data_IF_484097520582
#
_entry.id   IF_484097520582
#
_cell.length_a   1.000
_cell.length_b   1.000
_cell.length_c   1.000
_cell.angle_alpha   90.00
_cell.angle_beta   90.00
_cell.angle_gamma   90.00
#
_symmetry.space_group_name_H-M   'P 1'
#
loop_
_entity.id
_entity.type
_entity.pdbx_description
1 polymer ?
#
# COMPACT_ATOMS: atom_id res chain seq x y z
N UNK A 1 6.67 -24.91 -3.42
CA UNK A 1 6.07 -23.63 -2.56
C UNK A 1 7.39 -23.98 -1.04
N UNK A 2 8.71 -22.99 -1.24
CA UNK A 2 9.66 -23.02 0.13
C UNK A 2 8.80 -21.56 0.33
N UNK A 3 8.83 -21.58 1.70
CA UNK A 3 8.04 -20.74 2.73
C UNK A 3 9.79 -20.16 3.91
N UNK A 4 9.66 -18.85 4.32
CA UNK A 4 10.69 -17.87 4.98
C UNK A 4 9.71 -17.53 5.58
N UNK A 5 9.62 -17.96 6.84
CA UNK A 5 8.87 -17.20 8.41
C UNK A 5 9.85 -16.36 9.32
N UNK A 6 9.75 -15.06 9.30
CA UNK A 6 10.21 -14.79 10.72
C UNK A 6 9.27 -13.90 11.48
N UNK A 7 8.98 -14.16 12.25
CA UNK A 7 8.29 -13.46 12.92
C UNK A 7 8.65 -12.93 14.79
N UNK A 8 8.37 -11.92 14.94
CA UNK A 8 8.83 -11.09 16.42
C UNK A 8 10.26 -11.57 16.95
N UNK A 9 11.34 -11.91 16.02
CA UNK A 9 12.27 -11.74 16.12
C UNK A 9 13.38 -10.75 17.31
N UNK A 10 13.76 -10.60 18.29
CA UNK A 10 14.07 -9.94 18.77
C UNK A 10 15.50 -9.76 18.74
N UNK A 11 16.37 -8.63 17.86
CA UNK A 11 17.75 -8.61 17.29
C UNK A 11 17.25 -9.13 16.03
N UNK A 12 16.94 -9.12 14.93
CA UNK A 12 16.84 -8.94 13.75
C UNK A 12 16.52 -7.81 13.65
N UNK A 13 17.87 -7.02 12.81
CA UNK A 13 17.90 -5.72 12.09
C UNK A 13 18.71 -5.77 11.11
N UNK A 14 18.52 -4.77 10.38
CA UNK A 14 18.88 -4.46 9.72
C UNK A 14 18.78 -4.46 8.09
N UNK A 15 19.32 -5.13 6.61
CA UNK A 15 18.57 -4.33 5.86
C UNK A 15 18.31 -6.07 5.18
N UNK A 16 17.66 -6.25 4.23
CA UNK A 16 17.01 -7.29 4.05
C UNK A 16 18.43 -7.89 2.56
N UNK A 17 18.83 -8.75 2.81
CA UNK A 17 19.90 -9.34 1.77
C UNK A 17 19.35 -10.00 0.80
N UNK A 18 20.07 -10.50 -0.45
CA UNK A 18 19.55 -10.63 -2.06
C UNK A 18 19.39 -12.12 -1.01
N UNK A 19 18.34 -12.53 -2.01
CA UNK A 19 17.63 -14.07 -1.80
C UNK A 19 17.29 -14.54 -3.40
N UNK A 20 18.13 -13.81 -4.18
CA UNK A 20 17.95 -14.49 -5.62
C UNK A 20 18.45 -15.80 -5.99
N UNK A 21 19.54 -16.66 -5.26
CA UNK A 21 19.44 -17.60 -5.30
C UNK A 21 18.73 -18.51 -4.55
N UNK A 22 17.25 -18.21 -4.11
CA UNK A 22 16.26 -19.19 -3.32
C UNK A 22 14.98 -19.01 -4.42
N UNK A 23 15.65 -19.66 -5.92
CA UNK A 23 14.53 -19.92 -6.58
C UNK A 23 13.42 -20.94 -6.43
N UNK A 24 13.24 -21.86 -5.62
CA UNK A 24 11.99 -22.08 -5.48
C UNK A 24 11.33 -21.01 -3.92
N UNK A 25 11.81 -20.08 -3.79
CA UNK A 25 10.87 -19.11 -2.34
C UNK A 25 10.06 -18.68 -3.24
N UNK A 26 8.87 -18.41 -2.46
CA UNK A 26 7.21 -18.41 -2.93
C UNK A 26 6.75 -17.27 -2.22
N UNK A 27 6.89 -17.49 -0.51
CA UNK A 27 6.68 -16.62 0.50
C UNK A 27 7.39 -16.24 1.44
N UNK A 28 8.11 -15.30 1.92
CA UNK A 28 8.66 -14.09 2.49
C UNK A 28 7.75 -13.57 3.74
N UNK A 29 7.49 -13.96 4.61
CA UNK A 29 6.80 -13.29 6.11
C UNK A 29 8.17 -13.21 6.88
N UNK A 30 8.34 -11.68 7.04
CA UNK A 30 8.93 -10.66 7.82
C UNK A 30 8.34 -9.88 9.05
N UNK A 31 7.97 -10.56 10.48
CA UNK A 31 6.70 -9.76 10.76
C UNK A 31 6.65 -9.05 11.88
N UNK A 32 6.86 -7.74 12.52
CA UNK A 32 7.22 -7.33 13.98
C UNK A 32 8.87 -7.71 14.12
N UNK A 33 9.83 -7.08 13.28
CA UNK A 33 11.17 -6.73 13.33
C UNK A 33 11.32 -5.61 13.41
N UNK A 34 13.13 -5.58 13.81
CA UNK A 34 13.73 -4.49 13.65
C UNK A 34 14.05 -4.14 11.95
N UNK A 35 14.23 -4.79 10.96
CA UNK A 35 14.59 -4.54 9.73
C UNK A 35 14.21 -3.02 9.17
N UNK A 36 15.42 -2.43 8.46
CA UNK A 36 15.07 -0.97 8.11
C UNK A 36 15.66 -1.08 6.51
N UNK A 37 15.90 -0.09 5.95
CA UNK A 37 16.33 0.56 4.68
C UNK A 37 15.44 -0.17 3.49
N UNK A 38 15.70 -0.29 2.22
CA UNK A 38 14.97 0.09 1.35
C UNK A 38 14.55 -1.44 0.60
N UNK A 39 13.78 -1.78 0.82
CA UNK A 39 12.86 -2.87 -0.54
C UNK A 39 13.84 -3.13 -1.04
N UNK A 40 14.67 -4.54 -1.73
CA UNK A 40 15.61 -4.83 -2.79
C UNK A 40 14.61 -4.73 -4.02
N UNK A 41 15.61 -5.16 -5.36
CA UNK A 41 15.07 -5.63 -6.37
C UNK A 41 14.88 -6.98 -7.04
N UNK A 42 15.31 -7.91 -5.85
CA UNK A 42 15.57 -9.23 -6.45
C UNK A 42 14.44 -10.12 -6.52
N UNK A 43 13.31 -9.64 -6.55
CA UNK A 43 12.04 -10.54 -6.11
C UNK A 43 11.39 -10.65 -7.56
N UNK A 44 12.27 -9.75 -8.70
CA UNK A 44 11.62 -10.06 -10.21
C UNK A 44 12.54 -11.39 -10.44
N UNK A 45 13.76 -12.09 -9.68
CA UNK A 45 14.71 -13.08 -10.22
C UNK A 45 14.08 -14.45 -9.45
N UNK A 46 13.00 -13.84 -8.60
CA UNK A 46 12.71 -15.62 -7.74
C UNK A 46 11.15 -15.96 -7.85
N UNK A 47 10.83 -17.08 -7.33
CA UNK A 47 9.32 -17.17 -7.78
C UNK A 47 8.36 -16.70 -6.40
N UNK A 48 8.73 -15.35 -5.77
CA UNK A 48 8.04 -15.30 -5.22
C UNK A 48 6.79 -14.33 -5.44
N UNK A 49 5.62 -15.05 -4.52
CA UNK A 49 4.28 -14.59 -5.28
C UNK A 49 3.62 -13.96 -4.03
N UNK A 50 3.73 -14.25 -2.72
CA UNK A 50 3.38 -13.45 -1.68
C UNK A 50 4.42 -12.88 -0.90
N UNK A 51 4.62 -11.86 -0.22
CA UNK A 51 5.61 -10.90 0.21
C UNK A 51 4.69 -10.58 1.66
N UNK A 52 5.05 -10.58 3.20
CA UNK A 52 4.61 -10.01 3.70
C UNK A 52 5.56 -9.32 4.77
N UNK A 53 5.77 -8.16 4.90
CA UNK A 53 6.49 -7.40 6.12
C UNK A 53 5.98 -6.42 6.12
N UNK A 54 5.39 -6.50 7.44
CA UNK A 54 4.90 -5.63 8.76
C UNK A 54 5.62 -4.79 10.08
N UNK A 55 5.23 -3.82 10.50
CA UNK A 55 5.88 -3.45 11.61
C UNK A 55 7.61 -3.23 11.77
N UNK A 56 7.68 -2.64 10.65
CA UNK A 56 9.73 -2.10 10.22
C UNK A 56 9.78 -1.04 9.43
N UNK A 57 11.09 -0.52 9.46
CA UNK A 57 10.69 0.64 9.03
C UNK A 57 11.50 0.97 7.80
N UNK A 58 11.02 -0.52 6.40
CA UNK A 58 11.13 -0.40 5.63
C UNK A 58 10.99 0.72 4.45
N UNK A 59 11.75 1.17 3.34
CA UNK A 59 11.46 2.01 2.23
C UNK A 59 11.60 1.93 0.94
N UNK A 60 11.50 2.79 -0.04
CA UNK A 60 11.97 1.91 -1.20
C UNK A 60 10.82 1.42 -2.18
N UNK A 61 10.67 0.87 -3.68
CA UNK A 61 10.28 0.54 -4.26
C UNK A 61 8.78 -0.61 -3.90
N UNK A 62 7.71 -0.49 -4.44
CA UNK A 62 6.94 -1.66 -3.64
C UNK A 62 7.18 -2.78 -4.57
N UNK A 63 7.24 -3.75 -4.60
CA UNK A 63 7.23 -4.63 -5.84
C UNK A 63 5.45 -5.55 -6.00
N UNK A 64 6.28 -5.69 -7.38
CA UNK A 64 5.07 -6.39 -8.01
C UNK A 64 4.56 -7.64 -8.00
N UNK A 65 3.96 -8.10 -7.04
CA UNK A 65 3.71 -9.45 -6.14
C UNK A 65 2.40 -9.82 -6.46
N UNK A 66 1.80 -10.80 -6.60
CA UNK A 66 0.16 -11.30 -6.57
C UNK A 66 -0.29 -10.85 -4.80
N UNK A 67 0.30 -11.19 -3.71
CA UNK A 67 0.21 -10.27 -2.54
C UNK A 67 1.55 -10.22 -2.04
N UNK A 68 0.53 -9.01 -1.66
CA UNK A 68 1.58 -7.76 -0.63
C UNK A 68 1.28 -7.25 0.69
N UNK A 69 1.52 -7.05 1.42
CA UNK A 69 1.32 -6.49 3.02
C UNK A 69 2.74 -6.34 3.44
N UNK A 70 2.37 -4.78 3.20
CA UNK A 70 3.77 -3.87 3.83
C UNK A 70 2.95 -2.53 4.73
N UNK A 71 2.32 -3.09 5.76
CA UNK A 71 1.48 -2.35 6.53
C UNK A 71 2.53 -2.05 7.97
N UNK A 72 2.36 -1.05 8.53
CA UNK A 72 3.10 -0.38 9.54
C UNK A 72 4.26 0.18 9.16
N UNK A 73 5.01 0.33 7.77
CA UNK A 73 6.25 0.32 7.37
C UNK A 73 6.89 1.79 7.54
N UNK A 74 7.73 2.75 6.85
CA UNK A 74 8.45 3.72 6.47
C UNK A 74 7.74 4.17 5.01
N UNK A 75 7.32 3.28 4.06
CA UNK A 75 7.35 3.59 2.91
C UNK A 75 6.69 4.69 2.11
N UNK A 76 8.18 5.32 1.49
CA UNK A 76 7.70 6.17 0.66
C UNK A 76 8.73 6.36 -0.52
N UNK A 77 7.83 6.24 -1.64
CA UNK A 77 8.16 5.86 -3.21
C UNK A 77 8.54 6.81 -3.55
N UNK A 78 9.58 6.81 -4.62
CA UNK A 78 10.78 7.85 -5.22
C UNK A 78 10.21 7.78 -6.88
N UNK A 79 10.12 8.74 -7.18
CA UNK A 79 10.37 8.83 -8.50
C UNK A 79 11.66 9.68 -8.74
N UNK A 80 12.90 8.85 -9.20
CA UNK A 80 14.10 9.77 -9.57
C UNK A 80 13.60 10.34 -10.47
N UNK A 81 13.69 11.42 -10.12
CA UNK A 81 13.98 12.81 -11.27
C UNK A 81 13.77 14.22 -10.19
N UNK A 82 14.27 14.60 -9.17
CA UNK A 82 14.88 15.75 -9.25
C UNK A 82 15.83 16.03 -7.89
N UNK A 83 17.39 15.97 -8.63
CA UNK A 83 18.17 16.97 -7.93
C UNK A 83 17.99 17.83 -6.86
N UNK A 84 17.18 17.73 -5.64
CA UNK A 84 17.34 18.58 -4.38
C UNK A 84 17.32 17.67 -3.13
N UNK A 85 18.10 18.07 -2.12
CA UNK A 85 18.01 17.83 -0.76
C UNK A 85 16.34 18.54 0.24
N UNK A 86 15.73 17.89 0.79
CA UNK A 86 14.27 18.14 1.34
C UNK A 86 14.64 17.72 2.63
N UNK A 87 15.07 18.07 3.72
CA UNK A 87 14.92 17.88 5.05
C UNK A 87 13.46 18.05 5.49
N UNK A 88 12.55 17.13 5.10
CA UNK A 88 10.79 16.60 5.79
C UNK A 88 10.03 16.30 4.95
N UNK A 89 9.85 14.96 5.81
CA UNK A 89 8.86 13.92 5.05
C UNK A 89 8.25 14.40 3.25
N UNK A 90 9.04 13.23 3.06
CA UNK A 90 8.92 12.97 1.31
C UNK A 90 7.38 12.39 1.35
N UNK A 91 6.43 12.64 1.42
CA UNK A 91 5.28 12.79 0.62
C UNK A 91 5.27 12.58 -0.43
N UNK A 92 5.02 11.00 -1.28
CA UNK A 92 4.89 10.45 -2.52
C UNK A 92 4.06 11.58 -3.01
N UNK A 93 3.73 12.28 -4.08
CA UNK A 93 2.77 13.16 -4.54
C UNK A 93 2.91 12.82 -6.10
N UNK A 94 1.78 11.55 -6.64
CA UNK A 94 1.73 11.65 -8.14
C UNK A 94 0.98 10.40 -8.23
N UNK A 95 0.80 9.67 -9.55
CA UNK A 95 0.18 8.80 -10.43
C UNK A 95 0.52 7.23 -9.97
N UNK A 96 0.04 6.46 -9.23
CA UNK A 96 0.19 4.97 -9.04
C UNK A 96 0.02 4.30 -9.58
N UNK A 97 0.03 4.49 -11.03
CA UNK A 97 -0.18 3.17 -11.98
C UNK A 97 1.04 2.15 -12.03
N UNK A 98 1.94 3.27 -11.60
CA UNK A 98 3.40 1.87 -11.45
C UNK A 98 2.76 0.35 -10.50
N UNK A 99 1.67 0.70 -9.52
CA UNK A 99 1.35 -0.05 -8.35
C UNK A 99 0.22 -0.88 -9.08
N UNK A 100 -1.37 0.30 -9.00
CA UNK A 100 -2.35 0.28 -9.52
C UNK A 100 -2.59 -0.22 -11.37
N UNK A 101 -1.83 -1.29 -12.03
CA UNK A 101 -2.51 -1.26 -13.07
C UNK A 101 -3.17 -2.46 -13.73
N UNK A 102 -4.64 -2.43 -14.27
CA UNK A 102 -5.39 -3.50 -14.78
C UNK A 102 -4.67 -4.81 -14.94
N UNK A 103 -3.34 -4.55 -15.66
CA UNK A 103 -2.77 -6.25 -15.96
C UNK A 103 -1.91 -6.75 -15.20
N UNK A 104 -1.91 -5.82 -13.99
CA UNK A 104 -1.06 -6.30 -12.68
C UNK A 104 -1.02 -7.60 -12.09
N UNK A 105 -0.47 -8.92 -11.40
CA UNK A 105 -1.36 -9.86 -10.84
C UNK A 105 -1.55 -9.69 -9.42
N UNK A 106 -1.72 -8.57 -9.03
CA UNK A 106 -2.26 -8.37 -7.67
C UNK A 106 -3.73 -8.59 -6.89
N UNK A 107 -3.88 -9.61 -6.32
CA UNK A 107 -4.75 -9.96 -5.44
C UNK A 107 -5.24 -9.45 -4.00
N UNK A 108 -3.70 -9.24 -3.26
CA UNK A 108 -4.17 -8.17 -1.91
C UNK A 108 -3.30 -7.04 -2.32
N UNK A 109 -3.64 -6.39 -1.67
CA UNK A 109 -2.66 -5.43 -1.64
C UNK A 109 -2.91 -4.52 -0.09
N UNK A 110 -1.86 -4.63 0.49
CA UNK A 110 -2.19 -3.99 2.04
C UNK A 110 -1.04 -3.43 2.36
N UNK A 111 -0.98 -1.52 2.02
CA UNK A 111 -0.15 -0.85 2.34
C UNK A 111 -0.65 0.18 3.96
N UNK A 112 -1.50 -0.58 4.46
CA UNK A 112 -1.82 0.63 5.73
C UNK A 112 -1.05 1.13 6.36
N UNK A 113 -0.92 2.04 7.27
CA UNK A 113 0.06 2.43 8.13
C UNK A 113 1.01 2.60 7.71
N UNK A 114 1.10 3.60 6.52
CA UNK A 114 2.40 3.92 5.69
C UNK A 114 2.18 5.95 5.97
N UNK A 115 3.01 6.29 5.33
CA UNK A 115 2.76 7.82 4.94
C UNK A 115 2.44 7.69 3.33
N UNK A 116 1.75 7.03 2.87
CA UNK A 116 2.15 7.18 1.38
C UNK A 116 0.60 8.17 0.99
N UNK A 117 1.32 9.04 -0.02
CA UNK A 117 0.20 10.28 -0.64
C UNK A 117 0.00 9.84 -2.03
N UNK A 118 -0.83 9.30 -2.54
CA UNK A 118 -1.12 8.88 -3.65
C UNK A 118 -2.24 10.25 -4.57
N UNK A 119 -2.03 10.43 -5.82
CA UNK A 119 -3.41 10.69 -6.47
C UNK A 119 -4.43 9.35 -6.90
N UNK A 120 -5.22 8.84 -6.60
CA UNK A 120 -6.06 7.43 -7.26
C UNK A 120 -7.20 8.09 -8.29
N UNK A 121 -7.38 9.31 -8.43
CA UNK A 121 -8.56 9.93 -9.05
C UNK A 121 -8.64 9.22 -10.57
N UNK A 122 -7.46 8.52 -11.41
CA UNK A 122 -7.16 8.29 -12.77
C UNK A 122 -6.91 6.65 -12.36
N UNK A 123 -6.58 6.02 -11.55
CA UNK A 123 -5.52 4.61 -11.47
C UNK A 123 -6.68 3.45 -12.01
N UNK A 124 -6.34 2.35 -12.67
CA UNK A 124 -7.47 1.46 -12.85
C UNK A 124 -6.54 -0.09 -11.93
N UNK A 125 -7.83 -0.13 -11.11
CA UNK A 125 -7.42 -1.25 -10.26
C UNK A 125 -7.09 -2.60 -11.18
N UNK A 126 -6.08 -3.94 -10.46
CA UNK A 126 -6.01 -5.48 -11.36
C UNK A 126 -7.25 -5.41 -11.17
N UNK A 127 -7.77 -6.54 -12.42
CA UNK A 127 -9.28 -7.13 -12.51
C UNK A 127 -9.52 -7.95 -11.30
N UNK A 128 -8.26 -8.38 -10.97
CA UNK A 128 -8.41 -9.70 -9.71
C UNK A 128 -8.35 -9.05 -8.36
N UNK A 129 -7.83 -8.02 -8.41
CA UNK A 129 -7.68 -7.20 -6.63
C UNK A 129 -9.67 -7.59 -6.21
N UNK A 130 -8.63 -8.20 -4.85
CA UNK A 130 -10.02 -8.62 -3.97
C UNK A 130 -10.17 -8.18 -2.64
N UNK A 131 -8.87 -7.56 -1.87
CA UNK A 131 -8.77 -6.64 -1.22
C UNK A 131 -7.92 -5.44 -0.79
N UNK A 132 -8.19 -4.43 -0.71
CA UNK A 132 -7.56 -3.16 -0.49
C UNK A 132 -7.22 -2.65 1.04
N UNK A 133 -6.45 -2.35 1.68
CA UNK A 133 -6.22 -1.76 2.54
C UNK A 133 -5.10 -0.45 2.28
N UNK A 134 -5.30 0.62 2.30
CA UNK A 134 -4.87 1.89 2.62
C UNK A 134 -5.20 2.41 3.44
N UNK A 135 -5.60 2.65 4.82
CA UNK A 135 -5.60 2.96 5.71
C UNK A 135 -4.88 3.89 6.36
N UNK A 136 -5.20 5.11 7.34
CA UNK A 136 -3.80 5.24 7.78
C UNK A 136 -2.77 6.01 7.16
N UNK A 137 -3.02 6.30 6.00
CA UNK A 137 -2.18 6.85 5.21
C UNK A 137 -2.42 8.43 4.78
N UNK A 138 -2.00 9.07 3.53
CA UNK A 138 -2.37 10.90 3.33
C UNK A 138 -3.01 10.58 1.62
N UNK A 139 -3.42 9.03 1.65
CA UNK A 139 -4.38 9.66 -0.03
C UNK A 139 -5.13 10.12 -0.24
N UNK A 140 -5.04 10.81 -0.96
CA UNK A 140 -6.10 11.32 -2.14
C UNK A 140 -6.83 10.29 -3.11
N UNK A 141 -8.06 9.60 -2.95
CA UNK A 141 -8.85 9.07 -3.43
C UNK A 141 -9.99 9.79 -3.93
N UNK A 142 -10.17 10.01 -5.35
CA UNK A 142 -11.74 10.10 -5.78
C UNK A 142 -12.50 8.52 -6.08
N UNK A 143 -13.06 8.61 -6.23
CA UNK A 143 -14.13 7.41 -5.35
C UNK A 143 -13.69 5.99 -6.63
N UNK A 144 -13.73 4.79 -6.19
CA UNK A 144 -13.80 3.40 -7.07
C UNK A 144 -15.14 3.04 -7.09
N UNK A 145 -14.79 2.65 -8.65
CA UNK A 145 -16.88 2.15 -8.80
C UNK A 145 -16.04 0.79 -8.70
N UNK A 146 -14.92 -0.03 -7.97
CA UNK A 146 -14.72 -1.48 -7.54
C UNK A 146 -14.88 -1.70 -6.34
N UNK A 147 -15.98 -3.14 -6.36
CA UNK A 147 -16.88 -3.79 -5.70
C UNK A 147 -15.68 -4.95 -4.94
N UNK A 148 -14.50 -4.42 -4.02
CA UNK A 148 -13.62 -5.71 -3.59
C UNK A 148 -14.46 -6.53 -2.55
N UNK A 149 -13.75 -7.40 -2.02
CA UNK A 149 -14.15 -8.06 -0.68
C UNK A 149 -14.30 -7.21 0.66
N UNK A 150 -13.10 -7.05 0.33
CA UNK A 150 -12.58 -5.98 1.51
C UNK A 150 -12.04 -4.67 1.17
N UNK A 151 -12.00 -3.79 1.61
CA UNK A 151 -11.60 -2.48 1.20
C UNK A 151 -11.59 -1.56 2.41
N UNK A 152 -10.59 -0.90 2.62
CA UNK A 152 -10.93 0.13 3.98
C UNK A 152 -9.26 1.53 2.83
N UNK A 153 -10.15 2.53 3.65
CA UNK A 153 -9.51 4.01 3.08
C UNK A 153 -9.69 4.76 4.23
N UNK A 154 -10.22 4.26 5.49
CA UNK A 154 -10.39 5.06 6.70
C UNK A 154 -9.13 6.01 7.33
N UNK A 155 -9.24 6.62 7.88
CA UNK A 155 -8.04 7.17 8.30
C UNK A 155 -7.27 8.14 7.22
N UNK A 156 -7.70 8.32 6.34
CA UNK A 156 -7.45 9.34 5.01
C UNK A 156 -7.33 10.83 5.07
N UNK A 157 -6.85 11.28 4.08
CA UNK A 157 -7.08 12.94 3.97
C UNK A 157 -8.38 13.37 2.80
N UNK A 158 -9.23 11.89 2.69
CA UNK A 158 -10.47 12.13 1.64
C UNK A 158 -11.48 13.02 1.70
N UNK A 159 -11.66 13.71 0.45
CA UNK A 159 -12.97 14.77 -0.03
C UNK A 159 -13.74 13.95 -1.11
N UNK A 160 -14.67 14.71 -0.81
CA UNK A 160 -15.88 14.30 -2.47
C UNK A 160 -15.97 15.55 -3.11
N UNK A 161 -16.34 15.16 -4.36
CA UNK A 161 -17.26 15.34 -4.79
C UNK A 161 -18.60 14.10 -4.98
N UNK A 162 -19.62 13.74 -3.70
CA UNK A 162 -20.54 13.20 -3.53
C UNK A 162 -21.01 11.64 -4.50
N UNK A 163 -19.94 11.20 -5.54
CA UNK A 163 -20.33 9.56 -6.16
C UNK A 163 -19.32 8.72 -6.32
N UNK A 164 -19.94 7.70 -5.75
CA UNK A 164 -19.23 6.08 -6.25
C UNK A 164 -18.65 5.34 -4.65
N UNK A 165 -19.62 5.47 -3.05
CA UNK A 165 -19.56 4.79 -2.42
C UNK A 165 -19.86 3.77 -2.61
N UNK A 166 -19.41 2.17 -2.45
CA UNK A 166 -19.53 1.05 -3.03
C UNK A 166 -19.33 0.17 -1.58
N UNK A 167 -18.87 0.37 -0.53
CA UNK A 167 -18.61 -0.57 0.60
C UNK A 167 -19.61 0.31 2.11
N UNK A 168 -19.02 -0.81 3.05
CA UNK A 168 -19.43 -0.10 4.24
C UNK A 168 -18.81 1.31 4.72
N UNK A 169 -20.23 1.94 5.79
CA UNK A 169 -19.26 3.58 5.98
C UNK A 169 -17.70 3.16 6.59
N UNK A 170 -17.77 1.90 7.78
CA UNK A 170 -16.46 1.85 8.53
C UNK A 170 -15.04 2.14 7.24
N UNK A 171 -15.57 1.53 6.31
CA UNK A 171 -13.79 1.30 5.46
C UNK A 171 -13.67 2.62 4.55
N UNK A 172 -14.66 3.96 5.08
CA UNK A 172 -14.37 5.24 5.23
C UNK A 172 -14.02 6.57 6.29
N UNK A 173 -14.13 5.80 7.93
CA UNK A 173 -14.31 6.13 8.51
C UNK A 173 -12.85 7.21 9.00
N UNK A 174 -13.18 8.69 9.68
CA UNK A 174 -12.51 9.47 10.19
C UNK A 174 -11.70 9.98 8.71
N UNK A 175 -12.12 10.29 7.76
CA UNK A 175 -12.19 11.04 6.33
C UNK A 175 -12.77 12.29 6.66
N UNK A 176 -11.80 13.26 6.74
CA UNK A 176 -12.97 15.12 7.74
C UNK A 176 -13.41 15.20 6.31
N UNK A 177 -13.57 15.29 5.42
CA UNK A 177 -14.55 15.60 4.33
C UNK A 177 -15.69 15.04 3.22
N UNK A 178 -15.57 13.37 3.69
CA UNK A 178 -16.07 12.70 2.80
C UNK A 178 -17.60 12.67 3.64
N UNK A 179 -18.73 12.85 2.48
CA UNK A 179 -20.15 12.90 2.94
C UNK A 179 -20.88 12.20 1.82
N UNK A 180 -22.21 11.69 2.02
CA UNK A 180 -22.79 10.92 1.53
C UNK A 180 -22.79 9.15 1.70
N UNK A 181 -24.24 8.80 1.15
CA UNK A 181 -24.55 7.23 1.60
C UNK A 181 -23.82 6.49 1.30
N UNK A 182 -22.87 5.89 2.27
CA UNK A 182 -23.43 5.41 3.33
C UNK A 182 -22.79 6.38 4.57
N UNK A 183 -22.26 7.23 4.60
CA UNK A 183 -21.39 8.21 5.39
C UNK A 183 -22.47 9.35 5.85
N UNK A 184 -22.65 10.60 6.53
CA UNK A 184 -23.42 11.36 6.98
C UNK A 184 -23.64 12.24 5.55
N UNK A 185 -24.59 12.65 5.39
CA UNK A 185 -25.46 13.78 4.32
C UNK A 185 -24.28 14.94 3.76
N UNK A 186 -24.34 15.17 2.79
CA UNK A 186 -22.87 16.62 2.66
C UNK A 186 -23.96 17.62 2.83
N UNK A 187 -23.46 18.51 3.82
CA UNK A 187 -24.17 19.65 4.06
C UNK A 187 -24.23 20.49 2.90
N UNK A 188 -25.23 21.36 2.49
CA UNK A 188 -25.40 22.08 0.90
C UNK A 188 -24.43 22.99 1.33
N UNK A 189 -23.67 23.85 -0.01
CA UNK A 189 -22.69 25.00 0.19
C UNK A 189 -23.82 25.67 0.59
N UNK A 190 -23.96 26.88 1.79
CA UNK A 190 -24.66 28.00 1.43
C UNK A 190 -23.97 29.53 0.23
#
# INVERSE_FOLDING_TARGET
MQTIQLDTMPGLYGTIPSLSKLSHLELLDITSTSITGPLPEFWVNTNLSALTITDSKLTGPIPNLRYIDLSGNMLTAHWIHTSWIAPRKLSLTGNPSFLFDAAKPMTKIDLSWNVLGFDMTKVRFPYHLTYLDLSHDKSQVSFLTAKLRHFNVSYNELCPEGHGIHHGANSYDHNKCLCGTPLVPCKKRQ
#
